data_IF_078901100339
#
_entry.id   IF_078901100339
#
_cell.length_a   1.000
_cell.length_b   1.000
_cell.length_c   1.000
_cell.angle_alpha   90.00
_cell.angle_beta   90.00
_cell.angle_gamma   90.00
#
_symmetry.space_group_name_H-M   'P 1'
#
loop_
_entity.id
_entity.type
_entity.pdbx_description
1 polymer ?
#
# COMPACT_ATOMS: atom_id res chain seq x y z
N UNK A 1 6.84 -10.79 -16.93
CA UNK A 1 6.01 -11.27 -16.36
C UNK A 1 5.46 -10.72 -14.52
N UNK A 2 6.33 -9.78 -14.39
CA UNK A 2 6.64 -8.98 -12.66
C UNK A 2 5.41 -7.62 -12.72
N UNK A 3 5.29 -7.14 -13.79
CA UNK A 3 4.33 -6.12 -13.75
C UNK A 3 3.01 -6.64 -13.82
N UNK A 4 2.61 -7.65 -14.44
CA UNK A 4 1.44 -8.50 -14.44
C UNK A 4 0.38 -8.78 -13.20
N UNK A 5 1.72 -9.39 -12.61
CA UNK A 5 1.48 -10.05 -10.84
C UNK A 5 1.59 -8.69 -9.93
N UNK A 6 2.21 -7.50 -9.82
CA UNK A 6 2.27 -6.21 -9.14
C UNK A 6 0.34 -5.64 -9.33
N UNK A 7 0.30 -5.51 -10.62
CA UNK A 7 -1.64 -5.23 -10.57
C UNK A 7 -2.25 -5.50 -10.16
N UNK A 8 -2.35 -7.25 -10.39
CA UNK A 8 -2.84 -8.56 -9.68
C UNK A 8 -3.31 -7.99 -7.72
N UNK A 9 -1.96 -8.01 -7.73
CA UNK A 9 -1.97 -8.07 -6.14
C UNK A 9 -2.38 -6.21 -5.97
N UNK A 10 -1.95 -5.53 -6.17
CA UNK A 10 -2.50 -3.94 -6.03
C UNK A 10 -3.92 -4.14 -6.28
N UNK A 11 -4.90 -4.55 -7.03
CA UNK A 11 -5.99 -4.33 -7.95
C UNK A 11 -6.92 -5.55 -6.41
N UNK A 12 -6.53 -6.04 -5.95
CA UNK A 12 -7.18 -7.13 -5.06
C UNK A 12 -6.66 -7.10 -3.80
N UNK A 13 -6.01 -6.07 -3.31
CA UNK A 13 -5.59 -5.23 -2.01
C UNK A 13 -6.75 -4.08 -1.92
N UNK A 14 -6.63 -3.15 -3.36
CA UNK A 14 -7.65 -1.90 -3.52
C UNK A 14 -9.24 -2.42 -3.36
N UNK A 15 -9.43 -3.70 -4.00
CA UNK A 15 -10.96 -4.35 -4.25
C UNK A 15 -11.34 -4.60 -2.16
N UNK A 16 -10.63 -5.05 -1.92
CA UNK A 16 -10.33 -5.15 0.02
C UNK A 16 -10.88 -4.37 1.01
N UNK A 17 -9.80 -3.80 0.45
CA UNK A 17 -9.61 -2.35 1.81
C UNK A 17 -10.56 -0.98 1.15
N UNK A 18 -11.28 -1.25 0.46
CA UNK A 18 -11.89 0.18 0.10
C UNK A 18 -13.16 -0.01 0.80
N UNK A 19 -13.40 1.49 1.45
CA UNK A 19 -13.46 2.75 1.20
C UNK A 19 -12.46 3.28 2.66
N UNK A 20 -11.40 2.21 2.97
CA UNK A 20 -10.66 2.35 3.77
C UNK A 20 -8.89 2.89 3.41
N UNK A 21 -8.58 2.21 2.75
CA UNK A 21 -7.03 2.19 1.78
C UNK A 21 -7.34 2.12 0.24
N UNK A 22 -6.63 2.81 0.33
CA UNK A 22 -5.88 2.77 -1.58
C UNK A 22 -4.28 2.48 -1.55
N UNK A 23 -4.02 1.37 -1.96
CA UNK A 23 -2.72 0.92 -2.39
C UNK A 23 -2.38 1.25 -3.91
N UNK A 24 -0.97 2.01 -4.27
CA UNK A 24 -0.05 2.45 -5.36
C UNK A 24 0.61 1.86 -5.27
N UNK A 25 1.18 1.28 -6.32
CA UNK A 25 2.65 0.45 -6.28
C UNK A 25 3.50 0.60 -7.51
N UNK A 26 4.89 0.70 -7.23
CA UNK A 26 5.49 0.78 -8.66
C UNK A 26 7.26 0.19 -8.35
N UNK A 27 7.57 -0.30 -9.43
CA UNK A 27 9.01 -1.10 -9.36
C UNK A 27 9.80 0.76 -9.43
N UNK A 28 10.72 0.45 -9.10
CA UNK A 28 12.00 1.35 -9.09
C UNK A 28 13.52 0.70 -9.58
N UNK A 29 14.10 1.78 -10.28
CA UNK A 29 15.11 1.63 -11.04
C UNK A 29 16.01 0.70 -10.70
N UNK A 30 16.20 0.61 -9.34
CA UNK A 30 16.98 -0.58 -8.46
C UNK A 30 16.57 -1.85 -7.84
N UNK A 31 15.37 -2.00 -9.06
CA UNK A 31 14.48 -3.03 -8.55
C UNK A 31 13.72 -3.17 -7.29
N UNK A 32 13.63 -2.36 -6.78
CA UNK A 32 12.68 -2.21 -4.99
C UNK A 32 11.74 -1.77 -5.43
N UNK A 33 10.70 -2.53 -4.51
CA UNK A 33 8.84 -1.58 -4.68
C UNK A 33 8.88 -1.11 -4.01
N UNK A 34 8.14 0.08 -4.70
CA UNK A 34 7.43 1.35 -3.53
C UNK A 34 6.30 1.10 -3.62
N UNK A 35 5.20 0.75 -2.62
CA UNK A 35 3.92 1.47 -2.50
C UNK A 35 3.75 2.08 -1.42
N UNK A 36 2.95 3.31 -1.95
CA UNK A 36 2.08 4.11 -1.26
C UNK A 36 0.30 3.77 -1.15
N UNK A 37 0.44 4.11 -0.09
CA UNK A 37 -1.05 3.73 0.75
C UNK A 37 -1.38 5.64 1.34
N UNK A 38 -3.02 5.49 0.21
CA UNK A 38 -3.93 6.64 0.91
C UNK A 38 -4.85 6.05 1.44
N UNK A 39 -5.51 6.68 2.33
CA UNK A 39 -6.83 7.20 2.66
C UNK A 39 -7.94 7.36 1.75
N UNK A 40 -9.17 6.58 1.41
CA UNK A 40 -9.96 6.99 0.00
C UNK A 40 -10.77 8.35 0.28
N UNK A 41 -10.43 9.49 1.35
CA UNK A 41 -11.07 10.66 1.47
C UNK A 41 -12.28 10.29 2.61
N UNK A 42 -12.93 9.13 2.74
CA UNK A 42 -14.11 9.01 3.51
C UNK A 42 -13.45 9.10 4.98
N UNK A 43 -13.55 10.39 5.72
CA UNK A 43 -13.24 10.91 7.23
C UNK A 43 -13.69 9.57 8.48
N UNK A 44 -14.78 8.71 8.03
CA UNK A 44 -15.05 7.43 8.56
C UNK A 44 -14.23 6.28 8.52
N UNK A 45 -13.25 6.54 7.91
CA UNK A 45 -12.22 4.88 7.76
C UNK A 45 -10.63 5.57 7.33
N UNK A 46 -9.58 4.96 8.93
CA UNK A 46 -8.05 5.35 8.59
C UNK A 46 -7.52 4.14 8.01
N UNK A 47 -6.95 4.15 6.61
CA UNK A 47 -5.73 3.39 6.63
C UNK A 47 -5.26 2.42 7.77
N UNK A 48 -5.89 1.48 7.86
CA UNK A 48 -5.60 0.99 9.64
C UNK A 48 -3.99 0.08 8.64
N UNK A 49 -3.34 -0.65 7.38
CA UNK A 49 -2.31 -1.23 7.35
C UNK A 49 -1.03 -0.07 7.73
N UNK A 50 -1.07 0.05 8.60
CA UNK A 50 0.02 0.65 9.49
C UNK A 50 1.50 0.65 9.76
N UNK A 51 1.80 -1.32 9.03
CA UNK A 51 2.72 -1.35 9.05
C UNK A 51 3.27 -2.22 7.64
N UNK A 52 2.48 -2.33 6.41
CA UNK A 52 2.45 -2.97 5.40
C UNK A 52 2.06 -3.96 5.04
N UNK A 53 1.82 -4.82 6.18
CA UNK A 53 1.92 -6.70 6.72
C UNK A 53 0.46 -7.27 6.38
N UNK A 54 -0.88 -6.26 6.09
CA UNK A 54 -1.53 -6.64 4.88
C UNK A 54 -1.42 -7.05 3.83
N UNK A 55 -0.69 -5.93 2.85
CA UNK A 55 -0.30 -6.23 1.42
C UNK A 55 0.93 -6.47 1.07
N UNK A 56 1.74 -7.35 2.13
CA UNK A 56 2.49 -8.35 1.95
C UNK A 56 2.10 -9.65 2.19
N UNK A 57 1.09 -10.12 2.86
CA UNK A 57 0.19 -11.65 2.26
C UNK A 57 -0.46 -11.81 1.14
N UNK A 58 -1.03 -10.50 0.48
CA UNK A 58 -1.66 -10.59 -0.42
C UNK A 58 -0.42 -10.62 -1.55
N UNK A 59 0.70 -10.11 -1.52
CA UNK A 59 1.83 -10.68 -2.69
C UNK A 59 2.20 -12.02 -2.50
N UNK A 60 2.33 -12.74 -0.64
CA UNK A 60 2.83 -13.97 -0.95
C UNK A 60 1.80 -14.76 -1.17
N UNK A 61 0.41 -14.42 -1.42
CA UNK A 61 -0.74 -15.49 -1.69
C UNK A 61 -0.64 -15.63 -3.45
N UNK A 62 -0.95 -14.29 -3.67
CA UNK A 62 -0.97 -14.12 -5.36
C UNK A 62 0.05 -14.06 -6.35
N UNK A 63 1.37 -13.87 -5.85
CA UNK A 63 2.48 -13.91 -6.18
C UNK A 63 3.79 -14.65 -6.18
N UNK A 64 3.40 -15.71 -4.81
CA UNK A 64 4.31 -16.82 -4.13
C UNK A 64 5.25 -16.07 -3.89
N UNK A 65 5.56 -14.90 -3.64
CA UNK A 65 6.65 -14.28 -3.16
C UNK A 65 6.53 -13.42 -2.02
N UNK A 66 7.59 -12.94 -0.78
CA UNK A 66 7.83 -12.59 0.00
C UNK A 66 8.90 -11.25 -0.11
N UNK A 67 8.52 -10.11 0.65
CA UNK A 67 9.35 -9.01 0.63
C UNK A 67 9.75 -8.70 1.66
N UNK A 68 11.00 -8.40 1.60
CA UNK A 68 11.38 -7.43 3.39
C UNK A 68 11.36 -6.23 3.48
N UNK A 69 10.15 -5.46 4.10
CA UNK A 69 10.05 -3.81 4.05
C UNK A 69 11.55 -3.49 4.81
N UNK A 70 11.91 -2.65 4.12
CA UNK A 70 13.27 -2.09 4.17
C UNK A 70 13.60 -0.53 4.89
N UNK A 71 12.42 0.21 4.57
CA UNK A 71 12.32 1.74 4.21
C UNK A 71 10.46 1.84 4.85
N UNK A 72 10.21 2.34 5.77
CA UNK A 72 8.71 3.32 6.49
C UNK A 72 8.42 4.21 6.28
N UNK A 73 8.22 5.18 5.62
CA UNK A 73 7.85 6.49 5.56
C UNK A 73 6.28 6.64 5.80
N UNK A 74 6.15 7.56 7.04
CA UNK A 74 4.94 7.82 7.30
C UNK A 74 4.55 9.23 7.27
N UNK A 75 3.93 9.57 6.11
CA UNK A 75 3.88 11.28 6.10
C UNK A 75 1.78 11.51 6.72
N UNK A 76 2.23 12.00 8.02
CA UNK A 76 1.01 12.82 8.49
C UNK A 76 1.00 14.06 7.85
N UNK A 77 -0.22 14.09 7.26
CA UNK A 77 -0.36 15.83 6.52
C UNK A 77 -0.90 16.40 7.94
N UNK A 78 0.16 17.30 8.61
CA UNK A 78 -0.37 17.73 10.02
C UNK A 78 -1.00 19.18 9.21
N UNK A 79 -2.24 18.83 9.15
CA UNK A 79 -2.88 20.23 9.29
C UNK A 79 -2.74 21.09 10.40
N UNK A 80 -1.65 22.02 10.23
CA UNK A 80 -1.81 23.17 10.91
C UNK A 80 -2.90 23.84 10.85
N UNK A 81 -3.65 23.58 12.15
CA UNK A 81 -4.62 24.41 12.83
C UNK A 81 -3.79 25.71 13.45
N UNK A 82 -3.17 26.71 12.46
CA UNK A 82 -3.54 28.13 13.31
C UNK A 82 -4.38 28.86 13.82
N UNK A 83 -4.27 29.28 15.25
CA UNK A 83 -5.21 29.21 15.83
C UNK A 83 -4.52 30.48 16.49
#
# INVERSE_FOLDING_TARGET
MVGKTLKSVTRAFNLYRVPECRARARILPDGKLSVNFSGTGTHLYRCSDKHFEGYRYYFLDLAGADFKIVDMKNTYLQTSTAS
#
